data_IF_734660164200
#
_entry.id   IF_734660164200
#
_cell.length_a   1.000
_cell.length_b   1.000
_cell.length_c   1.000
_cell.angle_alpha   90.00
_cell.angle_beta   90.00
_cell.angle_gamma   90.00
#
_symmetry.space_group_name_H-M   'P 1'
#
loop_
_entity.id
_entity.type
_entity.pdbx_description
1 polymer ?
#
# COMPACT_ATOMS: atom_id res chain seq x y z
N UNK A 1 1.53 12.21 27.21
CA UNK A 1 0.83 10.80 26.98
C UNK A 1 1.55 9.75 26.79
N UNK A 2 1.18 8.52 27.05
CA UNK A 2 2.12 7.00 26.62
C UNK A 2 2.25 6.92 24.99
N UNK A 3 1.39 7.29 24.58
CA UNK A 3 1.41 7.52 22.87
C UNK A 3 2.48 8.86 22.27
N UNK A 4 2.50 9.87 23.14
CA UNK A 4 3.31 11.01 22.10
C UNK A 4 5.09 10.38 22.84
N UNK A 5 4.84 9.75 24.06
CA UNK A 5 6.11 8.89 24.16
C UNK A 5 6.79 7.87 22.80
N UNK A 6 5.53 7.16 22.64
CA UNK A 6 6.06 6.00 21.94
C UNK A 6 6.38 6.76 20.50
N UNK A 7 5.84 7.95 19.85
CA UNK A 7 6.06 8.24 18.96
C UNK A 7 7.27 9.22 18.95
N UNK A 8 8.15 10.08 20.11
CA UNK A 8 9.19 10.37 19.99
C UNK A 8 10.48 9.62 20.54
N UNK A 9 10.16 8.56 21.01
CA UNK A 9 11.39 7.44 21.45
C UNK A 9 11.42 5.87 20.77
N UNK A 10 10.60 5.99 19.44
CA UNK A 10 11.00 4.54 18.79
C UNK A 10 10.87 5.49 17.29
N UNK A 11 12.77 4.85 17.10
CA UNK A 11 13.05 5.25 15.95
C UNK A 11 13.76 4.13 15.23
N UNK A 12 13.22 2.75 15.98
CA UNK A 12 12.95 1.15 15.34
C UNK A 12 12.10 0.98 14.17
N UNK A 13 10.95 2.06 13.06
CA UNK A 13 9.94 1.69 12.56
C UNK A 13 9.72 3.23 12.04
N UNK A 14 11.02 3.95 11.68
CA UNK A 14 10.47 5.00 10.46
C UNK A 14 11.03 4.90 9.28
N UNK A 15 10.20 3.27 8.93
CA UNK A 15 10.48 2.66 7.54
C UNK A 15 9.06 2.90 6.71
N UNK A 16 8.57 3.41 5.49
CA UNK A 16 8.21 3.09 4.42
C UNK A 16 7.40 1.64 4.40
N UNK A 17 8.18 0.55 5.10
CA UNK A 17 7.99 -0.47 5.58
C UNK A 17 6.57 -0.94 6.45
N UNK A 18 6.24 0.37 7.50
CA UNK A 18 4.87 0.15 8.39
C UNK A 18 3.55 0.51 7.30
N UNK A 19 3.77 1.36 6.43
CA UNK A 19 2.51 1.76 5.45
C UNK A 19 2.30 0.57 4.20
N UNK A 20 3.84 0.24 4.08
CA UNK A 20 3.77 -1.47 2.91
C UNK A 20 2.84 -2.42 3.78
N UNK A 21 2.76 -2.80 4.64
CA UNK A 21 2.93 -4.07 5.91
C UNK A 21 1.44 -3.62 5.50
N UNK A 22 0.69 -2.89 6.16
CA UNK A 22 -0.52 -2.14 6.61
C UNK A 22 -1.28 -2.22 4.93
N UNK A 23 -1.00 -1.77 4.10
CA UNK A 23 -1.28 -1.89 2.55
C UNK A 23 -1.72 -3.50 2.06
N UNK A 24 -0.53 -4.23 2.23
CA UNK A 24 -0.37 -5.42 2.15
C UNK A 24 -1.32 -6.73 2.56
N UNK A 25 -1.42 -5.83 4.25
CA UNK A 25 -2.89 -6.40 5.09
C UNK A 25 -4.30 -6.04 4.82
N UNK A 26 -4.46 -5.48 3.96
CA UNK A 26 -5.33 -4.69 3.71
C UNK A 26 -6.17 -3.84 4.43
N UNK A 27 -5.52 -3.12 5.23
CA UNK A 27 -5.64 -2.22 6.88
C UNK A 27 -5.87 -0.95 6.18
N UNK A 28 -6.89 -0.58 5.86
CA UNK A 28 -7.29 0.72 5.07
C UNK A 28 -7.28 1.90 5.85
N UNK A 29 -7.67 1.98 7.06
CA UNK A 29 -7.86 2.85 8.44
C UNK A 29 -6.38 3.00 8.62
N UNK A 30 -5.48 2.05 8.92
CA UNK A 30 -4.13 2.26 9.39
C UNK A 30 -3.52 2.87 8.19
N UNK A 31 -3.45 2.54 7.47
CA UNK A 31 -3.21 2.98 6.22
C UNK A 31 -2.98 4.68 6.04
N UNK A 32 -4.50 5.05 6.26
CA UNK A 32 -4.64 6.66 6.79
C UNK A 32 -4.14 7.29 7.66
N UNK A 33 -4.27 6.30 8.88
CA UNK A 33 -3.89 6.93 10.51
C UNK A 33 -2.61 7.02 9.80
N UNK A 34 -1.48 6.38 9.12
CA UNK A 34 -0.11 6.30 9.00
C UNK A 34 0.12 7.51 7.94
N UNK A 35 -0.52 7.78 7.19
CA UNK A 35 -0.28 8.74 6.19
C UNK A 35 -0.59 10.02 6.67
N UNK A 36 -1.14 10.38 7.70
CA UNK A 36 -1.54 11.59 8.32
C UNK A 36 -0.56 11.67 9.52
N UNK A 37 0.06 10.80 9.93
CA UNK A 37 0.35 10.71 11.20
C UNK A 37 2.45 10.97 10.92
N UNK A 38 2.44 10.44 9.78
CA UNK A 38 4.06 10.23 9.30
C UNK A 38 3.99 11.26 8.24
N UNK A 39 5.48 11.53 7.69
CA UNK A 39 5.81 12.55 6.41
C UNK A 39 6.88 11.13 5.27
N UNK A 40 7.01 9.79 5.75
CA UNK A 40 8.21 9.21 5.29
C UNK A 40 7.44 8.12 4.30
N UNK A 41 6.26 8.35 3.85
CA UNK A 41 5.42 7.41 3.26
C UNK A 41 5.30 5.82 3.20
N UNK A 42 5.45 5.65 1.75
CA UNK A 42 5.24 4.12 1.40
C UNK A 42 6.51 4.15 0.46
N UNK A 43 6.42 2.76 -0.05
CA UNK A 43 7.39 2.64 -1.00
C UNK A 43 5.87 1.52 -2.64
N UNK A 44 6.88 1.41 -3.52
CA UNK A 44 5.57 0.65 -4.33
C UNK A 44 5.21 -0.73 -4.13
N UNK A 45 6.04 -1.27 -3.26
CA UNK A 45 5.68 -2.75 -2.50
C UNK A 45 4.08 -2.95 -1.57
N UNK A 46 4.04 -1.24 -0.93
CA UNK A 46 2.55 -0.82 -0.42
C UNK A 46 1.58 -1.31 -1.53
N UNK A 47 1.64 -1.05 -2.79
CA UNK A 47 0.48 -1.43 -3.65
C UNK A 47 0.75 -2.66 -4.44
N UNK A 48 2.01 -3.07 -4.21
CA UNK A 48 1.71 -4.68 -4.83
C UNK A 48 1.49 -5.51 -4.03
N UNK A 49 1.68 -5.52 -2.21
CA UNK A 49 1.10 -5.95 -1.38
C UNK A 49 -0.30 -5.69 -1.49
N UNK A 50 -0.93 -4.49 -1.45
CA UNK A 50 -2.11 -4.60 -1.60
C UNK A 50 -2.93 -5.72 -2.63
N UNK A 51 -2.23 -5.72 -3.63
CA UNK A 51 -2.93 -6.21 -5.18
C UNK A 51 -2.52 -7.72 -5.15
N UNK A 52 -1.25 -7.73 -4.44
CA UNK A 52 -1.52 -9.47 -3.97
C UNK A 52 -2.42 -10.10 -2.93
N UNK A 53 -2.57 -9.27 -2.02
CA UNK A 53 -3.88 -9.44 -0.95
C UNK A 53 -5.12 -9.19 -1.41
N UNK A 54 -5.63 -8.93 -2.83
CA UNK A 54 -6.78 -8.22 -3.16
C UNK A 54 -7.72 -7.59 -2.67
N UNK A 55 -6.70 -6.29 -2.03
CA UNK A 55 -7.21 -5.24 -1.26
C UNK A 55 -7.53 -3.59 -2.04
N UNK A 56 -8.74 -4.12 -2.70
CA UNK A 56 -9.17 -2.69 -3.31
C UNK A 56 -9.26 -1.63 -3.19
N UNK A 57 -9.75 -0.99 -2.34
CA UNK A 57 -9.75 0.07 -1.66
C UNK A 57 -8.52 0.21 -0.90
N UNK A 58 -7.59 -0.18 -0.71
CA UNK A 58 -6.39 -0.13 -0.27
C UNK A 58 -5.48 0.32 -1.81
N UNK A 59 -5.15 -0.21 -2.86
CA UNK A 59 -5.17 -0.37 -4.17
C UNK A 59 -5.61 1.46 -4.47
N UNK A 60 -7.13 1.70 -4.57
CA UNK A 60 -7.53 2.48 -5.03
C UNK A 60 -7.04 3.95 -3.88
N UNK A 61 -7.28 3.87 -2.63
CA UNK A 61 -7.13 4.95 -1.68
C UNK A 61 -5.13 5.34 -1.80
N UNK A 62 -4.43 4.20 -2.26
CA UNK A 62 -2.77 4.60 -2.35
C UNK A 62 -2.27 5.45 -4.08
N UNK A 63 -3.50 4.73 -5.07
CA UNK A 63 -3.15 5.14 -6.02
C UNK A 63 -3.50 6.96 -6.10
N UNK A 64 -4.78 7.33 -5.18
CA UNK A 64 -5.13 8.47 -5.28
C UNK A 64 -4.48 9.44 -4.83
N UNK A 65 -3.72 8.85 -3.31
CA UNK A 65 -2.95 9.95 -1.74
C UNK A 65 -1.64 9.60 -2.13
N UNK A 66 -1.09 8.67 -2.98
CA UNK A 66 0.46 8.86 -3.19
C UNK A 66 0.75 8.52 -4.78
N UNK A 67 2.16 9.11 -5.12
CA UNK A 67 2.48 8.79 -6.22
C UNK A 67 4.17 7.84 -6.78
N UNK A 68 4.06 7.17 -5.74
CA UNK A 68 5.39 5.90 -6.30
C UNK A 68 4.72 4.92 -7.41
N UNK A 69 3.59 4.86 -7.37
CA UNK A 69 3.28 3.76 -8.33
C UNK A 69 3.28 2.14 -7.86
N UNK A 70 3.15 1.31 -8.92
CA UNK A 70 3.44 -0.42 -8.68
C UNK A 70 4.30 -0.44 -9.25
N UNK A 71 4.55 -2.09 -8.95
CA UNK A 71 5.71 -2.53 -10.43
C UNK A 71 4.71 -3.06 -11.38
N UNK A 72 5.40 -4.20 -11.93
CA UNK A 72 4.73 -4.90 -13.09
C UNK A 72 3.82 -6.38 -12.58
N UNK A 73 4.65 -6.44 -10.90
CA UNK A 73 4.32 -7.79 -10.00
C UNK A 73 2.75 -7.02 -9.24
N UNK A 74 2.40 -6.01 -8.71
CA UNK A 74 0.87 -5.53 -8.68
C UNK A 74 -0.44 -6.26 -9.65
N UNK A 75 -0.02 -6.59 -10.81
CA UNK A 75 -1.13 -7.47 -11.77
C UNK A 75 -1.05 -8.93 -11.34
N UNK A 76 0.43 -9.51 -12.50
CA UNK A 76 0.79 -10.74 -11.88
C UNK A 76 0.38 -11.39 -10.45
N UNK A 77 0.43 -10.82 -9.26
CA UNK A 77 0.33 -11.37 -8.06
C UNK A 77 -1.37 -11.02 -8.07
N UNK A 78 -1.47 -10.24 -8.39
CA UNK A 78 -3.20 -10.12 -8.18
C UNK A 78 -4.04 -11.60 -9.44
N UNK A 79 -3.58 -11.48 -10.13
CA UNK A 79 -3.88 -12.30 -11.84
C UNK A 79 -3.47 -13.53 -10.85
N UNK A 80 -2.02 -14.23 -10.29
CA UNK A 80 -2.04 -15.48 -8.92
C UNK A 80 -2.62 -15.56 -8.21
N UNK A 81 -3.61 -14.70 -7.26
CA UNK A 81 -4.36 -14.64 -6.26
C UNK A 81 -5.93 -14.83 -6.54
N UNK A 82 -6.08 -14.74 -8.26
CA UNK A 82 -7.94 -14.71 -8.43
C UNK A 82 -8.30 -13.44 -7.92
N UNK A 83 -7.32 -12.26 -7.59
CA UNK A 83 -8.09 -11.29 -7.24
C UNK A 83 -8.62 -10.01 -8.57
N UNK A 84 -9.43 -10.82 -9.45
CA UNK A 84 -10.01 -10.02 -11.03
C UNK A 84 -10.77 -9.20 -10.63
N UNK A 85 -10.50 -8.28 -9.63
CA UNK A 85 -11.57 -6.86 -9.90
C UNK A 85 -10.39 -5.91 -9.38
N UNK A 86 -8.84 -6.12 -8.97
CA UNK A 86 -7.94 -5.12 -8.70
C UNK A 86 -7.10 -5.14 -9.78
N UNK A 87 -7.14 -6.72 -10.36
CA UNK A 87 -6.30 -6.74 -11.82
C UNK A 87 -6.92 -5.86 -13.26
N UNK A 88 -8.27 -6.18 -12.98
CA UNK A 88 -9.35 -5.10 -14.06
C UNK A 88 -9.20 -3.51 -13.63
N UNK A 89 -9.02 -3.25 -12.45
CA UNK A 89 -8.70 -1.92 -11.79
C UNK A 89 -7.50 -1.14 -11.96
N UNK A 90 -6.46 -2.17 -12.20
CA UNK A 90 -4.64 -1.79 -12.34
C UNK A 90 -4.81 -1.51 -13.76
N UNK A 91 -5.56 -2.87 -14.47
CA UNK A 91 -5.74 -2.73 -16.21
C UNK A 91 -5.58 -1.03 -17.05
N UNK A 92 -6.91 -0.25 -15.94
CA UNK A 92 -7.50 0.45 -16.60
C UNK A 92 -6.94 2.12 -15.73
N UNK A 93 -6.44 1.50 -14.76
CA UNK A 93 -6.21 2.72 -13.81
C UNK A 93 -4.12 3.01 -13.68
N UNK A 94 -3.68 1.91 -14.61
CA UNK A 94 -2.43 1.69 -14.65
C UNK A 94 -1.74 1.62 -15.72
N UNK A 95 -0.52 2.20 -16.30
CA UNK A 95 0.08 1.67 -17.85
C UNK A 95 1.36 0.89 -17.33
N UNK A 96 1.75 0.70 -16.38
CA UNK A 96 2.88 -0.44 -15.61
C UNK A 96 2.70 -1.58 -16.14
N UNK A 97 1.44 -2.51 -16.66
CA UNK A 97 1.39 -3.93 -17.33
C UNK A 97 1.62 -4.84 -16.42
N UNK A 98 1.41 -6.33 -17.13
CA UNK A 98 1.65 -7.62 -16.68
C UNK A 98 3.10 -7.90 -17.35
N UNK A 99 3.79 -8.75 -16.83
CA UNK A 99 4.98 -9.79 -17.62
C UNK A 99 4.75 -10.98 -18.47
#
# INVERSE_FOLDING_TARGET
SVVEWLHANRTEGCDAWAMNGAAGGGHLSLVEWLHASRSEGCTREALDGAARGGHLSVVEWLHVNRCEGCTKEAMDLASKGGHLYVVEWLHVNRSEGCT
#
